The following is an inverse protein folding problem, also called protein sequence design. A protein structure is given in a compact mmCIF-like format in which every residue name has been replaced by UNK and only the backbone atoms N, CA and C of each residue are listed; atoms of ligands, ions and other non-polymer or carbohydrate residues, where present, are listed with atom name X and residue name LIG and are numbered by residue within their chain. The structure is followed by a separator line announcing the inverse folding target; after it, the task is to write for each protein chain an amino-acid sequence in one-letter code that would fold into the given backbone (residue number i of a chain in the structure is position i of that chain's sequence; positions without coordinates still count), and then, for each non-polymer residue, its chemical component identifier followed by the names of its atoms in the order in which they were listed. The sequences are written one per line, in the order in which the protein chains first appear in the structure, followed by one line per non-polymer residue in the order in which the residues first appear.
data_IF_456881907107
#
_entry.id   IF_456881907107
#
_cell.length_a   1.000
_cell.length_b   1.000
_cell.length_c   1.000
_cell.angle_alpha   90.00
_cell.angle_beta   90.00
_cell.angle_gamma   90.00
#
_symmetry.space_group_name_H-M   'P 1'
#
loop_
_entity.id
_entity.type
_entity.pdbx_description
1 polymer ?
#
# COMPACT_ATOMS: atom_id res chain seq x y z
N UNK A 1 8.51 -7.91 2.61
CA UNK A 1 8.57 -6.77 1.70
C UNK A 1 7.83 -5.18 2.56
N UNK A 2 6.37 -5.69 2.66
CA UNK A 2 5.81 -4.33 3.45
C UNK A 2 6.63 -3.76 4.03
N UNK A 3 7.22 -4.66 5.36
CA UNK A 3 8.00 -3.62 6.32
C UNK A 3 9.09 -2.43 5.73
N UNK A 4 9.92 -3.49 4.78
CA UNK A 4 10.85 -2.69 4.03
C UNK A 4 10.82 -1.63 3.48
N UNK A 5 9.37 -1.65 2.67
CA UNK A 5 8.93 -0.51 1.74
C UNK A 5 8.32 0.87 2.89
N UNK A 6 7.42 -0.04 3.92
CA UNK A 6 6.99 1.24 5.09
C UNK A 6 8.62 1.90 5.72
N UNK A 7 9.53 1.18 5.58
CA UNK A 7 10.99 1.93 6.30
C UNK A 7 11.79 2.82 5.61
N UNK A 8 11.24 2.95 4.52
CA UNK A 8 11.92 3.57 3.91
C UNK A 8 11.13 5.09 3.23
N UNK A 9 9.52 5.03 3.33
CA UNK A 9 9.02 6.51 3.25
C UNK A 9 9.53 7.67 3.93
N UNK A 10 9.03 8.74 3.47
CA UNK A 10 8.98 9.96 4.05
C UNK A 10 7.54 10.06 5.10
N UNK A 11 7.83 10.88 5.87
CA UNK A 11 6.26 11.03 6.27
C UNK A 11 6.03 12.20 5.68
N UNK A 12 4.14 12.02 5.14
CA UNK A 12 3.53 12.17 4.20
C UNK A 12 3.64 11.35 3.08
N UNK A 13 4.48 10.44 3.04
CA UNK A 13 4.65 9.83 1.64
C UNK A 13 3.80 8.66 1.53
N UNK A 14 3.46 8.45 0.08
CA UNK A 14 2.57 7.51 -0.31
C UNK A 14 3.30 6.20 -0.85
N UNK A 15 2.92 4.76 -0.65
CA UNK A 15 4.17 3.71 -1.62
C UNK A 15 3.53 3.53 -2.71
N UNK A 16 4.04 3.17 -3.56
CA UNK A 16 3.91 2.10 -4.33
C UNK A 16 3.10 0.80 -4.10
N UNK A 17 2.67 0.43 -5.09
CA UNK A 17 1.78 -1.19 -4.67
C UNK A 17 2.55 -2.08 -4.31
N UNK A 18 2.45 -2.72 -3.09
CA UNK A 18 3.28 -3.77 -2.47
C UNK A 18 2.86 -4.88 -2.39
N UNK A 19 2.96 -5.63 -3.49
CA UNK A 19 2.37 -7.36 -3.00
C UNK A 19 2.99 -8.27 -1.97
N UNK A 20 2.26 -8.95 -1.48
CA UNK A 20 2.34 -9.79 -0.25
C UNK A 20 1.36 -10.98 -0.62
N UNK A 21 1.39 -12.64 0.04
CA UNK A 21 0.90 -13.26 0.31
C UNK A 21 -0.48 -12.96 0.73
N UNK A 22 -0.89 -11.81 1.35
CA UNK A 22 -2.11 -11.62 1.80
C UNK A 22 -2.94 -10.56 0.76
N UNK A 23 -2.37 -10.34 -0.18
CA UNK A 23 -2.62 -9.44 -1.44
C UNK A 23 -1.98 -7.85 -1.51
N UNK A 24 -2.33 -7.20 -2.00
CA UNK A 24 -1.78 -5.98 -2.41
C UNK A 24 -1.77 -4.87 -1.17
N UNK A 25 -1.05 -3.95 -0.68
CA UNK A 25 -0.81 -3.07 0.00
C UNK A 25 -0.25 -1.85 -0.49
N UNK A 26 -1.07 -0.77 -0.10
CA UNK A 26 -0.52 0.98 -0.41
C UNK A 26 -0.48 1.30 0.73
N UNK A 27 0.67 1.86 1.32
CA UNK A 27 1.03 2.16 2.30
C UNK A 27 1.05 3.84 2.71
N UNK A 28 0.99 4.44 3.24
CA UNK A 28 0.99 5.91 3.88
C UNK A 28 1.85 6.62 5.01
N UNK A 29 2.82 6.72 5.38
CA UNK A 29 3.56 7.33 6.57
C UNK A 29 3.29 8.55 6.98
N UNK A 30 2.33 8.40 8.01
CA UNK A 30 1.98 9.65 8.85
C UNK A 30 3.41 10.71 9.55
N UNK A 31 3.94 9.94 10.41
CA UNK A 31 4.89 10.08 11.20
C UNK A 31 5.97 9.61 11.67
N UNK A 32 7.19 9.79 12.12
CA UNK A 32 8.20 9.56 12.34
C UNK A 32 8.38 10.04 13.63
N UNK A 33 8.56 8.43 15.05
CA UNK A 33 8.94 9.22 16.91
C UNK A 33 10.15 8.27 17.25
N UNK A 34 11.01 8.63 16.94
CA UNK A 34 12.19 8.01 16.98
C UNK A 34 12.74 7.04 16.19
N UNK A 35 12.45 5.26 17.12
CA UNK A 35 12.72 4.12 16.34
C UNK A 35 11.11 4.13 15.29
N UNK A 36 10.27 4.70 15.93
CA UNK A 36 8.78 4.36 15.78
C UNK A 36 8.35 5.15 14.89
N UNK A 37 7.12 3.99 13.83
CA UNK A 37 6.48 4.54 12.22
C UNK A 37 5.59 4.26 12.70
N UNK A 38 4.70 5.33 12.46
CA UNK A 38 3.38 5.19 12.39
C UNK A 38 3.01 5.75 10.81
N UNK A 39 2.29 4.50 10.43
CA UNK A 39 1.94 4.13 8.95
C UNK A 39 0.26 3.84 9.06
N UNK A 40 -0.34 3.99 8.10
CA UNK A 40 -1.62 3.36 7.51
C UNK A 40 -1.47 2.60 6.09
N UNK A 41 -2.26 1.19 5.66
CA UNK A 41 -2.41 0.75 4.81
C UNK A 41 -3.95 0.52 4.14
N UNK A 42 -3.80 0.09 3.16
CA UNK A 42 -4.94 -0.25 2.46
C UNK A 42 -4.62 -1.56 1.88
N UNK A 43 -5.34 -2.84 2.76
CA UNK A 43 -4.70 -4.16 2.22
C UNK A 43 -6.11 -4.55 1.15
N UNK A 44 -6.18 -4.87 -0.18
CA UNK A 44 -6.77 -5.20 -1.33
C UNK A 44 -7.00 -6.71 -1.40
N UNK A 45 -7.18 -7.79 -0.69
CA UNK A 45 -7.30 -9.05 -1.16
C UNK A 45 -7.64 -9.31 -2.38
N UNK A 46 -7.10 -10.66 -2.72
CA UNK A 46 -7.58 -11.35 -4.59
C UNK A 46 -9.02 -12.45 -3.89
N UNK A 47 -9.55 -12.82 -4.26
CA UNK A 47 -10.13 -13.86 -4.40
C UNK A 47 -9.67 -14.94 -4.90
N UNK A 48 -9.80 -16.12 -4.77
CA UNK A 48 -8.76 -17.36 -4.88
C UNK A 48 -9.03 -17.68 -6.55
N UNK A 49 -9.56 -16.74 -7.36
CA UNK A 49 -8.86 -17.22 -8.83
C UNK A 49 -8.06 -16.05 -9.48
N UNK A 50 -7.42 -16.98 -10.56
CA UNK A 50 -6.16 -16.31 -10.82
C UNK A 50 -6.67 -14.53 -12.22
N UNK A 51 -7.82 -14.89 -12.37
CA UNK A 51 -8.52 -13.79 -12.62
C UNK A 51 -8.90 -13.04 -12.07
N UNK A 52 -9.35 -13.46 -10.25
CA UNK A 52 -9.76 -12.11 -9.33
C UNK A 52 -8.24 -11.51 -9.51
N UNK A 53 -6.79 -11.78 -9.49
CA UNK A 53 -5.91 -11.38 -9.31
C UNK A 53 -5.55 -9.85 -9.94
N UNK A 54 -5.83 -9.96 -11.13
CA UNK A 54 -5.76 -9.01 -12.24
C UNK A 54 -6.64 -8.07 -11.86
N UNK A 55 -7.84 -8.15 -11.55
CA UNK A 55 -8.84 -6.91 -11.61
C UNK A 55 -8.69 -6.17 -9.69
N UNK A 56 -7.76 -7.33 -8.84
CA UNK A 56 -7.02 -6.94 -7.64
C UNK A 56 -5.99 -6.27 -7.89
N UNK A 57 -5.28 -6.11 -8.71
CA UNK A 57 -4.31 -4.96 -8.68
C UNK A 57 -4.68 -4.10 -9.78
N UNK A 58 -5.16 -4.25 -10.44
CA UNK A 58 -6.16 -2.61 -11.57
C UNK A 58 -6.85 -1.96 -9.92
N UNK A 59 -7.46 -2.39 -9.15
CA UNK A 59 -8.01 -1.67 -8.32
C UNK A 59 -7.10 -1.14 -7.28
N UNK A 60 -6.24 -1.98 -7.34
CA UNK A 60 -5.17 -1.09 -6.30
C UNK A 60 -4.43 0.02 -7.11
N UNK A 61 -4.42 0.09 -8.39
CA UNK A 61 -3.72 1.23 -8.70
C UNK A 61 -4.70 2.14 -8.92
N UNK A 62 -5.99 1.98 -9.15
CA UNK A 62 -6.96 3.17 -8.50
C UNK A 62 -6.86 3.55 -7.18
N UNK A 63 -7.06 3.30 -6.61
CA UNK A 63 -6.61 3.51 -5.01
C UNK A 63 -5.44 4.23 -4.53
N UNK A 64 -4.41 3.45 -5.33
CA UNK A 64 -3.03 4.81 -5.03
C UNK A 64 -2.69 5.53 -6.14
N UNK A 65 -3.36 5.48 -6.75
CA UNK A 65 -3.63 7.19 -7.93
C UNK A 65 -4.65 8.34 -7.54
N UNK A 66 -5.66 8.03 -6.57
CA UNK A 66 -6.65 8.60 -5.66
C UNK A 66 -5.88 9.09 -4.37
N UNK A 67 -4.92 8.16 -4.12
CA UNK A 67 -4.43 8.69 -3.01
C UNK A 67 -3.22 9.58 -3.14
N UNK A 68 -2.70 9.62 -4.12
CA UNK A 68 -1.73 10.62 -4.99
C UNK A 68 -1.64 11.88 -5.44
N UNK A 69 -2.88 11.71 -5.80
CA UNK A 69 -3.40 13.00 -6.58
C UNK A 69 -3.78 14.19 -5.45
N UNK A 70 -4.46 14.00 -4.08
CA UNK A 70 -4.98 14.85 -3.18
C UNK A 70 -6.61 14.66 -3.37
N UNK A 71 -7.07 14.12 -2.74
CA UNK A 71 -8.39 14.16 -2.50
C UNK A 71 -9.13 15.70 -1.72
#
# INVERSE_FOLDING_TARGET
EFERVAYSLRPGEVSGIVETSFGFHIIKLDKIRGPERQARHILIQPELTDADRTRTEERAREVAEALRGGA
#
